data_IF_280417969752
#
_entry.id   IF_280417969752
#
_cell.length_a   1.000
_cell.length_b   1.000
_cell.length_c   1.000
_cell.angle_alpha   90.00
_cell.angle_beta   90.00
_cell.angle_gamma   90.00
#
_symmetry.space_group_name_H-M   'P 1'
#
loop_
_entity.id
_entity.type
_entity.pdbx_description
1 polymer ?
#
# COMPACT_ATOMS: atom_id res chain seq x y z
N UNK A 1 19.35 -11.48 -29.93
CA UNK A 1 18.23 -10.69 -31.25
C UNK A 1 17.19 -10.16 -30.27
N UNK A 2 16.55 -9.35 -29.53
CA UNK A 2 15.55 -9.09 -29.34
C UNK A 2 14.28 -8.49 -30.09
N UNK A 3 13.41 -9.14 -31.01
CA UNK A 3 12.54 -8.42 -31.91
C UNK A 3 12.02 -7.34 -31.28
N UNK A 4 11.56 -6.38 -31.70
CA UNK A 4 11.15 -4.83 -31.11
C UNK A 4 9.81 -5.14 -31.85
N UNK A 5 8.79 -5.47 -30.98
CA UNK A 5 7.12 -5.95 -30.88
C UNK A 5 7.02 -4.52 -31.06
N UNK A 6 5.63 -3.69 -31.46
CA UNK A 6 5.36 -2.64 -31.51
C UNK A 6 3.74 -3.09 -31.46
N UNK A 7 2.81 -2.08 -30.41
CA UNK A 7 1.87 -2.48 -29.62
C UNK A 7 0.82 -2.29 -31.09
N UNK A 8 -0.13 -3.52 -31.33
CA UNK A 8 -1.21 -3.18 -32.48
C UNK A 8 -2.55 -2.18 -32.11
N UNK A 9 -2.71 -2.12 -31.03
CA UNK A 9 -3.54 -0.98 -30.92
C UNK A 9 -2.82 0.87 -30.83
N UNK A 10 -1.80 1.05 -30.27
CA UNK A 10 -1.50 2.53 -30.42
C UNK A 10 -0.30 2.52 -30.76
N UNK A 11 0.51 1.72 -31.57
CA UNK A 11 1.58 2.02 -32.47
C UNK A 11 3.21 2.11 -31.60
N UNK A 12 2.92 2.31 -30.40
CA UNK A 12 4.01 2.64 -29.62
C UNK A 12 5.17 1.11 -29.14
N UNK A 13 6.39 1.59 -29.27
CA UNK A 13 6.99 0.66 -29.14
C UNK A 13 6.77 -0.24 -27.62
N UNK A 14 6.63 -1.77 -27.47
CA UNK A 14 6.26 -2.33 -26.35
C UNK A 14 7.78 -2.45 -26.01
N UNK A 15 8.19 -2.08 -24.50
CA UNK A 15 9.01 -2.40 -23.13
C UNK A 15 8.86 -3.82 -23.13
N UNK A 16 9.62 -4.94 -23.17
CA UNK A 16 9.49 -6.28 -22.59
C UNK A 16 8.43 -6.79 -22.41
N UNK A 17 7.64 -6.46 -23.41
CA UNK A 17 6.10 -7.40 -24.18
C UNK A 17 4.96 -6.08 -23.70
N UNK A 18 4.63 -5.15 -23.21
CA UNK A 18 3.71 -4.28 -22.78
C UNK A 18 3.61 -3.11 -23.30
N UNK A 19 2.41 -2.49 -24.06
CA UNK A 19 2.64 -1.30 -24.31
C UNK A 19 2.36 -0.28 -23.02
N UNK A 20 3.30 0.83 -22.69
CA UNK A 20 2.86 1.79 -22.00
C UNK A 20 1.95 2.74 -21.99
N UNK A 21 1.36 2.58 -23.33
CA UNK A 21 0.00 3.73 -23.49
C UNK A 21 -1.16 3.09 -23.37
N UNK A 22 -1.54 1.93 -23.45
CA UNK A 22 -2.73 0.96 -23.67
C UNK A 22 -2.42 0.41 -22.09
N UNK A 23 -2.03 0.18 -21.78
CA UNK A 23 -2.20 -0.87 -19.90
C UNK A 23 -1.12 0.05 -19.09
N UNK A 24 -1.78 1.12 -18.48
CA UNK A 24 -1.07 2.17 -17.38
C UNK A 24 -0.78 1.16 -16.16
N UNK A 25 -1.60 0.42 -15.65
CA UNK A 25 -1.35 -0.63 -14.50
C UNK A 25 0.05 -1.54 -14.86
N UNK A 26 0.58 -1.79 -15.97
CA UNK A 26 2.01 -2.89 -15.90
C UNK A 26 2.61 -1.76 -16.90
N UNK A 27 2.93 -0.95 -17.01
CA UNK A 27 4.02 0.24 -17.36
C UNK A 27 4.87 -0.32 -15.68
N UNK A 28 5.54 -1.34 -15.47
CA UNK A 28 6.71 -1.40 -14.94
C UNK A 28 7.87 -0.51 -14.73
N UNK A 29 7.29 0.59 -14.55
CA UNK A 29 8.30 1.77 -14.07
C UNK A 29 9.53 1.03 -13.84
N UNK A 30 10.10 0.63 -15.38
CA UNK A 30 11.54 0.43 -15.54
C UNK A 30 12.84 2.03 -15.11
N UNK A 31 12.81 2.55 -13.95
CA UNK A 31 13.51 3.23 -13.71
C UNK A 31 14.93 2.73 -14.75
N UNK A 32 15.66 3.60 -15.35
CA UNK A 32 16.91 2.69 -16.01
C UNK A 32 17.53 2.34 -15.10
N UNK A 33 18.62 1.89 -15.91
CA UNK A 33 19.58 1.11 -14.36
C UNK A 33 20.23 2.12 -13.72
N UNK A 34 20.42 3.10 -14.36
CA UNK A 34 21.38 4.30 -13.69
C UNK A 34 20.78 5.15 -12.71
N UNK A 35 18.92 5.38 -12.55
CA UNK A 35 17.92 5.64 -11.92
C UNK A 35 17.77 4.60 -10.69
N UNK A 36 17.84 3.29 -10.74
CA UNK A 36 17.87 2.38 -10.15
C UNK A 36 19.23 2.20 -9.08
N UNK A 37 20.00 2.20 -9.59
CA UNK A 37 21.46 2.60 -8.58
C UNK A 37 21.56 3.57 -7.64
N UNK A 38 20.54 5.08 -8.18
CA UNK A 38 20.58 5.90 -7.17
C UNK A 38 19.41 6.00 -6.39
N UNK A 39 18.77 4.86 -6.72
CA UNK A 39 17.92 4.46 -5.60
C UNK A 39 18.07 3.60 -4.31
N UNK A 40 18.66 2.69 -4.79
CA UNK A 40 19.69 1.81 -4.07
C UNK A 40 20.47 1.97 -3.16
N UNK A 41 20.53 3.49 -2.61
CA UNK A 41 21.59 4.07 -1.99
C UNK A 41 20.64 4.15 -0.62
N UNK A 42 19.56 4.31 -0.64
CA UNK A 42 18.63 4.52 0.28
C UNK A 42 18.03 3.09 0.96
N UNK A 43 18.12 2.09 0.67
CA UNK A 43 17.97 0.56 0.37
C UNK A 43 18.75 0.37 1.90
N UNK A 44 18.28 -0.19 3.04
CA UNK A 44 19.15 -1.64 3.82
C UNK A 44 19.69 -2.57 3.07
N UNK A 45 18.97 -3.24 2.01
CA UNK A 45 19.73 -4.39 1.52
C UNK A 45 19.90 -4.08 0.09
N UNK A 46 20.96 -4.56 -0.60
CA UNK A 46 21.48 -4.37 -1.66
C UNK A 46 20.45 -5.02 -2.99
N UNK A 47 19.49 -6.35 -2.25
CA UNK A 47 18.93 -7.10 -3.47
C UNK A 47 17.56 -6.46 -3.80
N UNK A 48 17.32 -4.94 -2.94
CA UNK A 48 15.64 -4.68 -3.19
C UNK A 48 15.45 -3.80 -4.14
N UNK A 49 14.44 -4.23 -4.79
CA UNK A 49 14.50 -3.66 -6.37
C UNK A 49 13.26 -2.34 -5.95
N UNK A 50 13.63 -1.34 -6.49
CA UNK A 50 12.55 0.14 -6.44
C UNK A 50 11.22 -0.56 -7.19
N UNK A 51 10.03 -0.25 -6.67
CA UNK A 51 8.44 -0.11 -6.66
C UNK A 51 8.19 1.07 -7.45
N UNK A 52 7.99 2.24 -6.62
CA UNK A 52 7.31 3.20 -6.70
C UNK A 52 8.01 4.27 -6.00
N UNK A 53 7.68 5.33 -5.77
CA UNK A 53 7.25 6.68 -4.72
C UNK A 53 6.80 7.41 -5.28
N UNK A 54 5.76 8.42 -3.78
CA UNK A 54 5.06 9.44 -3.50
C UNK A 54 6.15 10.78 -3.41
N UNK A 55 6.06 11.43 -3.93
CA UNK A 55 7.07 12.55 -3.94
C UNK A 55 8.29 12.63 -4.66
N UNK A 56 8.16 12.36 -6.07
CA UNK A 56 9.24 11.72 -6.62
C UNK A 56 10.34 13.09 -6.63
N UNK A 57 9.92 14.48 -6.49
CA UNK A 57 10.44 15.37 -6.73
C UNK A 57 11.58 15.55 -5.44
N UNK A 58 10.92 15.03 -4.16
CA UNK A 58 11.42 15.33 -2.78
C UNK A 58 12.66 14.07 -2.75
N UNK A 59 12.03 13.13 -3.13
CA UNK A 59 12.66 12.04 -3.18
C UNK A 59 14.17 12.24 -3.73
N UNK A 60 14.44 12.54 -5.15
CA UNK A 60 15.73 13.32 -6.12
C UNK A 60 16.19 14.54 -5.09
N UNK A 61 15.61 15.04 -4.68
CA UNK A 61 16.31 16.45 -3.63
C UNK A 61 16.86 15.90 -2.87
N UNK A 62 16.05 14.95 -1.82
CA UNK A 62 17.00 13.96 -0.42
C UNK A 62 18.24 13.11 -1.10
N UNK A 63 18.33 12.59 -2.06
CA UNK A 63 18.92 12.37 -2.75
C UNK A 63 20.52 12.24 -3.27
N UNK A 64 20.00 13.72 -3.58
CA UNK A 64 21.04 14.74 -4.29
C UNK A 64 21.91 15.95 -3.05
N UNK A 65 20.92 16.55 -2.19
CA UNK A 65 21.17 17.61 -1.37
C UNK A 65 21.46 16.73 0.23
N UNK A 66 20.58 15.55 0.28
CA UNK A 66 20.67 14.72 1.86
C UNK A 66 19.36 15.47 2.86
N UNK A 67 19.21 16.31 2.32
CA UNK A 67 17.63 17.19 2.75
C UNK A 67 16.19 17.36 2.23
N UNK A 68 15.48 17.28 2.62
CA UNK A 68 14.16 17.04 2.62
C UNK A 68 12.90 18.21 3.59
N UNK A 69 12.77 19.17 2.39
CA UNK A 69 11.48 19.77 3.02
C UNK A 69 10.01 19.22 3.19
N UNK A 70 9.33 18.89 2.34
CA UNK A 70 8.41 17.35 2.53
C UNK A 70 8.17 16.46 2.63
N UNK A 71 7.97 15.64 3.22
CA UNK A 71 8.26 14.02 3.19
C UNK A 71 7.78 13.60 1.80
N UNK A 72 8.57 12.06 1.79
CA UNK A 72 8.61 11.19 0.55
C UNK A 72 8.07 9.57 1.00
N UNK A 73 7.63 9.13 0.01
CA UNK A 73 7.60 7.74 0.81
C UNK A 73 8.16 6.81 -0.61
N UNK A 74 9.04 6.03 -0.60
CA UNK A 74 9.49 4.90 -1.51
C UNK A 74 9.31 4.02 -1.04
N UNK A 75 9.07 3.01 -2.12
CA UNK A 75 8.06 1.52 -2.18
C UNK A 75 9.47 0.08 -2.63
N UNK A 76 9.78 -0.28 -1.95
CA UNK A 76 10.91 -1.55 -2.59
C UNK A 76 10.04 -2.94 -2.94
N UNK A 77 10.38 -3.96 -3.14
CA UNK A 77 10.04 -5.07 -3.31
C UNK A 77 9.65 -5.53 -1.96
N UNK A 78 10.56 -5.13 -0.55
CA UNK A 78 10.56 -6.11 0.93
C UNK A 78 9.86 -4.78 1.64
N UNK A 79 10.18 -3.49 1.55
CA UNK A 79 10.08 -2.34 2.45
C UNK A 79 9.45 -0.99 2.14
N UNK A 80 8.80 -0.30 3.01
CA UNK A 80 8.58 0.67 2.70
C UNK A 80 9.34 2.36 3.25
N UNK A 81 9.96 2.63 2.83
CA UNK A 81 10.73 3.50 3.52
C UNK A 81 10.03 5.19 3.58
N UNK A 82 10.04 5.55 4.43
CA UNK A 82 9.40 7.07 5.28
C UNK A 82 10.35 7.82 5.37
N UNK A 83 10.43 9.21 5.00
CA UNK A 83 10.93 10.24 5.65
C UNK A 83 10.98 11.98 5.20
N UNK A 84 11.26 12.26 6.23
CA UNK A 84 10.63 13.79 6.01
C UNK A 84 9.48 14.22 6.92
N UNK A 85 8.80 15.62 6.49
CA UNK A 85 7.38 15.67 7.08
C UNK A 85 6.36 14.96 6.94
N UNK A 86 5.74 14.22 7.85
CA UNK A 86 4.97 13.29 8.24
C UNK A 86 3.63 13.79 9.14
N UNK A 87 2.93 12.81 9.36
CA UNK A 87 1.73 13.02 10.14
C UNK A 87 1.43 11.89 11.14
N UNK A 88 1.73 11.70 12.24
CA UNK A 88 1.74 10.50 13.00
C UNK A 88 0.79 10.66 14.43
N UNK A 89 -0.43 10.10 14.69
CA UNK A 89 -0.98 9.88 15.60
C UNK A 89 -0.71 10.06 17.26
N UNK A 90 -0.70 10.32 17.80
CA UNK A 90 -0.55 11.00 19.39
C UNK A 90 -1.16 10.06 19.80
N UNK A 91 -0.48 9.79 21.13
CA UNK A 91 -1.36 9.08 22.61
C UNK A 91 -2.95 9.79 22.43
N UNK A 92 -3.26 10.79 22.18
CA UNK A 92 -4.53 11.36 21.87
C UNK A 92 -5.05 11.70 20.64
N UNK A 93 -4.90 10.54 19.85
CA UNK A 93 -5.46 10.10 18.76
C UNK A 93 -5.69 11.13 17.48
N UNK A 94 -4.57 12.18 17.78
CA UNK A 94 -4.90 13.43 17.06
C UNK A 94 -3.44 13.29 16.09
N UNK A 95 -3.97 13.61 15.13
CA UNK A 95 -2.37 14.12 13.78
C UNK A 95 -1.51 15.01 14.17
N UNK A 96 -0.07 14.81 14.32
CA UNK A 96 0.34 15.87 14.82
C UNK A 96 1.64 15.72 13.31
N UNK A 97 2.11 16.73 13.23
CA UNK A 97 2.77 16.96 12.39
C UNK A 97 4.34 16.78 12.60
N UNK A 98 5.07 15.88 12.11
CA UNK A 98 6.24 15.88 12.58
C UNK A 98 7.69 15.16 11.77
N UNK A 99 9.01 15.27 11.95
CA UNK A 99 9.74 14.98 10.60
C UNK A 99 10.26 13.92 11.51
N UNK A 100 9.86 12.88 10.67
CA UNK A 100 10.08 11.31 10.94
C UNK A 100 10.33 10.46 10.08
N UNK A 101 11.99 9.67 10.05
CA UNK A 101 12.29 8.75 9.41
C UNK A 101 11.61 7.29 9.52
N UNK A 102 11.30 6.61 8.99
CA UNK A 102 11.03 5.38 9.24
C UNK A 102 11.07 4.35 8.05
N UNK A 103 10.93 3.07 8.16
CA UNK A 103 11.12 1.73 7.88
C UNK A 103 10.46 1.38 8.06
N UNK A 104 9.37 0.65 6.89
CA UNK A 104 8.47 -0.65 7.43
C UNK A 104 8.37 -1.57 6.44
N UNK A 105 8.78 -2.69 7.36
CA UNK A 105 8.09 -4.01 6.32
C UNK A 105 7.00 -4.11 5.15
N UNK A 106 6.80 -4.53 4.07
CA UNK A 106 5.68 -4.87 3.56
C UNK A 106 4.95 -5.22 3.77
N UNK A 107 5.34 -6.68 4.49
CA UNK A 107 4.75 -7.52 5.27
C UNK A 107 3.78 -7.39 6.74
N UNK A 108 3.74 -5.90 7.10
CA UNK A 108 3.29 -5.64 8.55
C UNK A 108 2.50 -4.17 8.08
N UNK A 109 2.64 -3.71 6.74
CA UNK A 109 1.46 -2.86 6.42
C UNK A 109 0.22 -3.74 6.18
N UNK A 110 -1.02 -2.99 7.29
CA UNK A 110 -2.12 -3.74 7.44
C UNK A 110 -2.98 -2.83 6.23
N UNK A 111 -3.13 -1.75 5.74
CA UNK A 111 -3.74 -1.08 4.93
C UNK A 111 -3.66 0.36 4.75
N UNK A 112 -3.87 0.73 3.54
CA UNK A 112 -3.79 2.01 2.77
C UNK A 112 -5.60 2.78 2.76
N UNK A 113 -5.10 4.42 3.41
CA UNK A 113 -6.13 4.80 2.79
C UNK A 113 -6.41 6.38 2.74
N UNK A 114 -7.28 6.92 2.54
CA UNK A 114 -7.52 8.43 2.23
C UNK A 114 -8.59 8.73 3.62
N UNK A 115 -8.31 9.79 4.51
CA UNK A 115 -8.32 10.12 5.95
C UNK A 115 -8.81 11.82 5.68
N UNK A 116 -10.06 12.28 5.58
CA UNK A 116 -10.33 13.79 5.22
C UNK A 116 -10.33 14.28 7.08
N UNK A 117 -9.72 15.60 7.40
CA UNK A 117 -9.71 16.34 8.32
C UNK A 117 -10.63 17.52 8.19
N UNK A 118 -11.89 17.58 8.68
CA UNK A 118 -12.77 18.78 8.68
C UNK A 118 -12.95 19.65 9.46
N UNK A 119 -12.50 20.55 9.85
CA UNK A 119 -12.40 21.46 10.64
C UNK A 119 -14.03 21.98 10.88
N UNK A 120 -14.84 20.93 11.65
CA UNK A 120 -16.51 21.52 11.53
C UNK A 120 -17.05 23.14 12.35
N UNK A 121 -15.85 23.30 12.83
CA UNK A 121 -16.31 24.50 13.73
C UNK A 121 -16.10 25.87 13.18
N UNK A 122 -15.74 25.40 12.09
CA UNK A 122 -15.37 26.72 10.88
C UNK A 122 -16.78 26.97 10.34
N UNK A 123 -17.38 26.28 10.07
CA UNK A 123 -18.87 25.92 9.28
C UNK A 123 -19.92 26.57 10.31
N UNK A 124 -20.06 26.07 11.39
CA UNK A 124 -20.52 26.69 12.36
C UNK A 124 -20.74 28.15 12.45
N UNK A 125 -19.78 27.94 12.55
CA UNK A 125 -19.15 29.87 12.54
C UNK A 125 -19.35 30.91 11.21
N UNK A 126 -19.45 29.99 10.41
CA UNK A 126 -19.67 30.51 8.88
C UNK A 126 -21.47 30.60 8.29
N UNK A 127 -21.91 29.96 9.35
CA UNK A 127 -23.75 29.64 9.11
C UNK A 127 -24.06 30.55 10.20
N UNK A 128 -23.37 30.72 11.70
CA UNK A 128 -23.72 31.93 12.60
C UNK A 128 -23.55 33.17 11.81
N UNK A 129 -22.66 33.78 11.13
CA UNK A 129 -22.07 34.81 10.38
C UNK A 129 -23.24 34.99 9.50
N UNK A 130 -23.99 33.78 8.75
CA UNK A 130 -24.74 34.49 7.78
C UNK A 130 -26.41 34.93 8.44
N UNK A 131 -26.76 34.47 9.89
CA UNK A 131 -27.97 33.91 10.29
C UNK A 131 -27.94 36.00 10.55
N UNK A 132 -26.41 36.16 11.41
CA UNK A 132 -26.59 37.37 11.87
C UNK A 132 -26.67 38.26 10.78
N UNK A 133 -25.82 38.26 9.21
CA UNK A 133 -26.06 39.07 8.25
C UNK A 133 -27.74 39.45 7.86
N UNK A 134 -28.44 38.38 7.56
CA UNK A 134 -29.76 38.17 7.49
C UNK A 134 -30.28 39.11 8.41
N UNK A 135 -30.51 38.70 9.55
CA UNK A 135 -31.05 39.68 10.90
C UNK A 135 -31.03 41.32 10.59
N UNK A 136 -29.38 41.26 10.35
CA UNK A 136 -29.21 43.07 10.63
C UNK A 136 -29.57 43.56 9.35
N UNK A 137 -29.73 42.88 8.31
CA UNK A 137 -30.15 43.21 6.98
C UNK A 137 -32.04 43.78 7.06
N UNK A 138 -32.49 42.63 7.32
CA UNK A 138 -34.08 42.75 7.99
C UNK A 138 -34.35 44.23 8.81
N UNK A 139 -33.54 44.19 10.07
CA UNK A 139 -33.51 44.91 10.91
C UNK A 139 -33.24 46.38 10.48
N UNK A 140 -32.32 46.54 9.52
CA UNK A 140 -31.68 48.00 8.54
C UNK A 140 -32.89 48.32 8.15
N UNK A 141 -33.42 47.42 7.20
CA UNK A 141 -34.50 47.48 6.01
C UNK A 141 -35.91 48.49 7.03
N UNK A 142 -36.04 47.14 8.26
CA UNK A 142 -37.27 47.74 9.21
C UNK A 142 -37.29 48.87 9.82
N UNK A 143 -35.87 49.58 10.09
CA UNK A 143 -35.48 50.81 10.80
C UNK A 143 -35.98 51.81 9.94
N UNK A 144 -36.27 53.20 10.40
CA UNK A 144 -36.50 55.10 9.51
C UNK A 144 -35.02 54.90 9.57
N UNK A 145 -34.41 54.90 8.05
CA UNK A 145 -33.27 55.70 7.49
C UNK A 145 -32.81 57.14 8.68
N UNK A 146 -33.61 57.68 8.99
CA UNK A 146 -33.90 59.03 9.47
C UNK A 146 -32.97 58.75 11.53
N UNK A 147 -33.07 57.19 11.90
CA UNK A 147 -32.43 56.56 12.83
C UNK A 147 -31.15 56.39 12.50
N UNK A 148 -29.75 57.03 13.05
CA UNK A 148 -28.55 56.50 12.91
C UNK A 148 -28.14 54.93 12.97
N UNK A 149 -29.28 53.88 13.54
CA UNK A 149 -29.38 52.98 13.83
C UNK A 149 -30.00 52.09 12.54
N UNK A 150 -30.38 52.47 11.47
CA UNK A 150 -30.67 51.68 10.04
C UNK A 150 -29.57 51.41 9.45
N UNK A 151 -28.77 52.71 9.16
CA UNK A 151 -26.94 52.77 8.38
C UNK A 151 -26.17 51.72 9.66
N UNK A 152 -26.24 52.14 10.71
CA UNK A 152 -25.15 50.94 11.47
C UNK A 152 -25.70 49.57 11.34
N UNK A 153 -26.48 48.99 11.54
CA UNK A 153 -27.34 47.69 11.10
C UNK A 153 -26.96 47.27 9.94
N UNK A 154 -27.02 48.34 8.42
CA UNK A 154 -26.71 47.77 7.39
C UNK A 154 -25.41 47.76 7.21
N UNK A 155 -24.62 48.28 7.63
CA UNK A 155 -23.24 48.05 7.87
C UNK A 155 -22.89 46.92 8.58
N UNK A 156 -22.90 47.02 9.35
CA UNK A 156 -23.38 45.88 10.53
C UNK A 156 -23.74 44.46 9.79
N UNK A 157 -24.11 44.64 9.18
CA UNK A 157 -24.55 43.43 8.06
C UNK A 157 -23.47 42.76 7.33
N UNK A 158 -23.16 43.92 6.45
CA UNK A 158 -21.98 43.50 5.37
C UNK A 158 -20.87 43.34 5.68
N UNK A 159 -20.56 43.73 7.19
CA UNK A 159 -19.28 43.21 8.06
C UNK A 159 -19.21 41.53 8.34
N UNK A 160 -20.68 41.18 8.91
CA UNK A 160 -20.69 39.42 8.94
C UNK A 160 -20.43 38.98 7.46
N UNK A 161 -21.18 39.94 6.86
CA UNK A 161 -21.07 39.05 5.64
C UNK A 161 -19.38 38.36 5.05
N UNK A 162 -18.25 39.88 4.68
CA UNK A 162 -17.47 39.52 5.07
C UNK A 162 -16.55 38.56 5.41
N UNK A 163 -17.00 38.53 7.10
CA UNK A 163 -16.69 37.18 8.17
C UNK A 163 -16.92 35.78 7.73
N UNK A 164 -18.75 36.01 7.20
CA UNK A 164 -19.01 34.74 6.89
C UNK A 164 -18.29 33.67 5.53
N UNK A 165 -17.93 34.61 4.51
CA UNK A 165 -17.08 34.20 3.77
C UNK A 165 -15.87 33.97 4.34
N UNK A 166 -14.91 34.50 4.52
CA UNK A 166 -13.44 34.45 5.25
C UNK A 166 -13.39 32.98 5.84
N UNK A 167 -14.81 32.24 7.09
CA UNK A 167 -14.64 31.75 7.77
C UNK A 167 -14.77 30.36 7.00
N UNK A 168 -15.84 30.58 6.03
CA UNK A 168 -15.79 29.28 4.36
C UNK A 168 -14.43 29.68 3.85
N UNK A 169 -13.89 30.48 3.33
CA UNK A 169 -12.73 30.06 2.92
C UNK A 169 -11.66 29.49 3.73
N UNK A 170 -11.70 30.05 4.98
CA UNK A 170 -10.41 29.69 5.91
C UNK A 170 -11.06 27.99 6.23
N UNK A 171 -12.16 27.41 6.07
CA UNK A 171 -12.43 26.56 6.68
C UNK A 171 -12.53 25.35 5.14
N UNK A 172 -12.38 25.93 3.69
CA UNK A 172 -11.44 25.26 2.39
C UNK A 172 -10.15 24.96 2.40
N UNK A 173 -9.64 25.57 3.06
CA UNK A 173 -8.03 26.41 3.56
C UNK A 173 -7.62 25.16 4.22
N UNK A 174 -8.04 24.90 4.95
CA UNK A 174 -7.70 23.75 6.50
C UNK A 174 -8.39 22.65 6.28
N UNK A 175 -9.08 22.50 5.34
CA UNK A 175 -9.55 21.15 4.74
C UNK A 175 -8.34 20.25 4.47
N UNK A 176 -7.78 19.78 5.20
CA UNK A 176 -6.48 18.60 4.77
C UNK A 176 -6.87 17.33 4.62
N UNK A 177 -6.55 16.45 3.44
CA UNK A 177 -7.11 14.95 3.24
C UNK A 177 -5.50 14.37 3.42
N UNK A 178 -5.34 13.69 4.47
CA UNK A 178 -4.12 12.43 4.51
C UNK A 178 -4.52 11.27 4.03
N UNK A 179 -3.49 11.02 3.17
CA UNK A 179 -3.02 9.38 2.60
C UNK A 179 -2.19 8.76 4.16
N UNK A 180 -3.14 7.80 4.25
CA UNK A 180 -2.92 7.06 5.97
C UNK A 180 -2.45 5.68 5.55
N UNK A 181 -1.41 5.45 5.51
CA UNK A 181 -0.64 4.19 5.74
C UNK A 181 -0.63 3.24 7.28
N UNK A 182 -1.35 2.15 7.23
CA UNK A 182 -1.63 1.47 8.38
C UNK A 182 -0.50 0.37 8.84
N UNK A 183 0.25 0.41 9.55
CA UNK A 183 0.78 -1.05 10.06
C UNK A 183 0.69 -1.07 11.06
N UNK A 184 1.23 -2.38 11.89
CA UNK A 184 1.40 -3.42 13.20
C UNK A 184 1.91 -2.38 14.08
N UNK A 185 2.96 -1.80 13.92
CA UNK A 185 3.48 -0.61 14.91
C UNK A 185 2.55 0.91 14.67
N UNK A 186 1.73 0.98 14.15
CA UNK A 186 1.07 2.55 14.01
C UNK A 186 0.59 2.68 12.69
N UNK A 187 0.47 4.47 12.02
CA UNK A 187 0.08 4.81 11.47
C UNK A 187 1.06 6.10 10.85
N UNK A 188 1.14 6.42 9.68
CA UNK A 188 1.69 7.54 8.70
C UNK A 188 0.72 8.09 7.87
N UNK A 189 0.66 9.13 7.81
CA UNK A 189 0.29 9.99 6.94
C UNK A 189 0.70 11.20 6.36
N UNK A 190 0.16 11.17 5.30
CA UNK A 190 1.37 13.03 4.34
C UNK A 190 -0.15 13.18 3.88
N UNK A 191 -0.03 14.51 4.01
CA UNK A 191 -0.87 15.44 3.01
C UNK A 191 -1.27 15.43 1.41
N UNK A 192 -2.03 15.02 1.11
CA UNK A 192 -2.50 14.76 -0.07
C UNK A 192 -2.26 16.48 -1.11
N UNK A 193 -2.86 17.50 -0.15
CA UNK A 193 -2.32 18.63 -1.09
C UNK A 193 -0.61 18.87 -1.47
N UNK A 194 0.56 17.64 -1.28
CA UNK A 194 1.65 17.97 -1.00
C UNK A 194 2.09 17.45 -2.82
N UNK A 195 0.89 16.59 -3.12
CA UNK A 195 1.34 15.16 -3.99
C UNK A 195 0.38 15.48 -5.20
N UNK A 196 0.33 14.86 -6.28
CA UNK A 196 -0.49 14.62 -7.34
C UNK A 196 -1.33 13.63 -6.96
N UNK A 197 -3.00 14.00 -7.28
CA UNK A 197 -3.67 12.59 -6.92
C UNK A 197 -3.59 11.76 -7.89
N UNK A 198 -3.31 11.22 -9.28
CA UNK A 198 -2.94 10.69 -10.04
C UNK A 198 -0.99 9.77 -9.13
N UNK A 199 -0.37 10.42 -8.86
CA UNK A 199 0.65 9.95 -8.11
C UNK A 199 0.44 8.99 -7.01
N UNK A 200 -0.70 9.71 -5.81
CA UNK A 200 -1.52 9.37 -4.99
C UNK A 200 -2.18 7.82 -5.49
N UNK A 201 -2.75 7.61 -5.89
CA UNK A 201 -3.54 6.59 -6.45
C UNK A 201 -2.34 5.55 -6.95
N UNK A 202 -1.68 5.61 -7.71
CA UNK A 202 -0.47 4.86 -8.37
C UNK A 202 0.41 4.18 -7.53
N UNK A 203 0.72 5.34 -6.12
CA UNK A 203 1.48 4.78 -5.07
C UNK A 203 0.55 3.79 -4.17
N UNK A 204 -0.40 3.90 -4.07
CA UNK A 204 -1.69 2.92 -3.45
C UNK A 204 -1.62 1.77 -3.88
N UNK A 205 -1.67 1.33 -5.59
CA UNK A 205 -1.59 0.85 -6.10
C UNK A 205 -0.49 -0.23 -5.90
N UNK A 206 0.95 0.40 -6.17
CA UNK A 206 2.17 -0.21 -6.18
C UNK A 206 2.15 -0.62 -4.90
N UNK A 207 1.46 -0.14 -3.60
CA UNK A 207 1.79 -1.08 -2.27
C UNK A 207 1.06 -2.25 -2.50
N UNK A 208 -0.31 -2.36 -2.88
CA UNK A 208 -0.64 -3.37 -2.89
C UNK A 208 -0.28 -4.56 -3.81
N UNK A 209 0.35 -4.08 -5.26
CA UNK A 209 1.04 -4.83 -6.16
C UNK A 209 2.44 -5.31 -5.60
N UNK A 210 3.55 -4.53 -4.46
CA UNK A 210 4.03 -5.22 -3.81
C UNK A 210 3.97 -5.85 -2.56
N UNK A 211 2.98 -5.88 -2.12
CA UNK A 211 2.61 -7.01 -0.92
C UNK A 211 2.05 -8.11 -1.77
N UNK A 212 1.35 -7.99 -2.76
CA UNK A 212 1.04 -9.19 -3.48
C UNK A 212 1.95 -10.02 -4.31
N UNK A 213 2.98 -9.09 -4.63
CA UNK A 213 4.12 -9.78 -4.80
C UNK A 213 5.13 -10.51 -3.80
N UNK A 214 5.31 -10.14 -3.16
CA UNK A 214 5.66 -10.32 -1.60
C UNK A 214 5.11 -11.58 -1.24
N UNK A 215 3.55 -11.78 -1.29
CA UNK A 215 3.48 -13.16 -0.40
C UNK A 215 3.84 -14.11 -1.40
N UNK A 216 3.62 -13.95 -2.75
CA UNK A 216 3.69 -15.07 -3.81
C UNK A 216 5.60 -15.72 -3.91
N UNK A 217 5.99 -14.78 -3.28
CA UNK A 217 7.96 -14.54 -3.58
C UNK A 217 8.37 -15.90 -2.22
N UNK A 218 7.29 -15.48 -1.11
CA UNK A 218 7.21 -16.44 -0.21
C UNK A 218 6.58 -17.45 -0.64
N UNK A 219 5.74 -17.72 -0.60
CA UNK A 219 4.94 -19.03 -1.11
C UNK A 219 5.80 -19.85 -2.13
N UNK A 220 6.07 -19.25 -3.03
CA UNK A 220 7.31 -19.63 -4.13
C UNK A 220 8.50 -20.57 -3.73
N UNK A 221 9.10 -19.61 -2.74
CA UNK A 221 10.29 -20.27 -1.55
C UNK A 221 9.88 -21.23 -0.92
N UNK A 222 8.89 -20.99 -0.13
CA UNK A 222 8.12 -22.60 0.48
C UNK A 222 7.96 -23.50 0.06
N UNK A 223 7.17 -23.47 -1.02
CA UNK A 223 7.13 -24.77 -1.85
C UNK A 223 8.45 -24.92 -2.61
N UNK A 224 8.72 -24.34 -3.10
CA UNK A 224 10.49 -25.04 -3.36
C UNK A 224 11.56 -25.40 -2.45
N UNK A 225 11.35 -25.20 -0.96
CA UNK A 225 12.16 -25.21 0.01
C UNK A 225 11.32 -26.97 0.45
N UNK A 226 10.31 -27.37 0.24
CA UNK A 226 9.49 -28.50 0.24
C UNK A 226 9.91 -29.07 -0.62
N UNK A 227 9.99 -29.09 -2.14
CA UNK A 227 10.38 -29.94 -3.11
C UNK A 227 11.68 -29.78 -3.06
N UNK A 228 12.63 -29.21 -2.82
CA UNK A 228 13.88 -29.29 -2.32
C UNK A 228 13.97 -30.56 -1.65
N UNK A 229 13.42 -30.61 -0.64
CA UNK A 229 13.19 -30.99 0.50
C UNK A 229 12.75 -32.76 0.57
N UNK A 230 11.76 -32.88 -0.16
CA UNK A 230 11.37 -34.25 -0.63
C UNK A 230 12.00 -34.91 -1.66
N UNK A 231 12.40 -34.10 -2.74
CA UNK A 231 13.46 -34.28 -3.43
C UNK A 231 15.16 -34.78 -2.80
N UNK A 232 15.60 -34.17 -1.95
CA UNK A 232 16.74 -34.67 -0.96
C UNK A 232 16.49 -35.81 -0.06
N UNK A 233 15.13 -35.84 0.06
CA UNK A 233 14.93 -37.79 1.30
C UNK A 233 15.60 -38.54 0.45
N UNK A 234 16.45 -39.21 1.05
CA UNK A 234 16.70 -40.67 0.30
C UNK A 234 15.21 -41.23 -0.45
N UNK A 235 15.42 -41.53 -1.98
CA UNK A 235 14.43 -42.66 -2.21
C UNK A 235 14.77 -43.97 -1.05
N UNK A 236 13.88 -44.09 -0.16
CA UNK A 236 13.83 -45.20 0.45
C UNK A 236 13.48 -46.12 -0.89
N UNK A 237 14.78 -46.64 -1.55
CA UNK A 237 14.43 -48.12 -2.31
C UNK A 237 13.30 -48.45 -1.06
N UNK A 238 12.48 -49.35 -1.97
CA UNK A 238 11.37 -49.55 -0.52
C UNK A 238 12.41 -50.97 -0.15
N UNK A 239 12.15 -50.97 1.13
CA UNK A 239 13.35 -51.98 2.08
C UNK A 239 12.71 -53.16 1.22
N UNK A 240 13.75 -54.01 1.46
CA UNK A 240 13.35 -55.51 1.38
C UNK A 240 12.29 -55.99 2.44
N UNK A 241 11.37 -55.30 2.91
CA UNK A 241 10.62 -55.42 3.56
C UNK A 241 9.16 -56.09 2.95
N UNK A 242 9.12 -55.22 1.71
CA UNK A 242 8.28 -56.16 1.09
C UNK A 242 7.95 -57.67 0.36
N UNK A 243 8.96 -58.42 0.61
CA UNK A 243 9.45 -59.79 -0.13
C UNK A 243 8.89 -60.37 1.88
N UNK A 244 9.40 -59.73 2.76
CA UNK A 244 9.45 -60.64 3.58
C UNK A 244 7.93 -60.01 4.90
N UNK A 245 7.79 -59.60 4.48
CA UNK A 245 6.19 -58.71 5.50
C UNK A 245 5.25 -59.38 4.27
N UNK A 246 5.20 -59.46 3.28
CA UNK A 246 4.30 -60.27 2.23
C UNK A 246 4.33 -62.32 2.95
N UNK A 247 5.78 -62.63 2.98
CA UNK A 247 6.45 -64.09 3.72
C UNK A 247 5.55 -64.45 4.72
N UNK A 248 5.36 -63.26 5.56
CA UNK A 248 4.82 -62.99 7.03
C UNK A 248 3.15 -63.38 6.67
N UNK A 249 2.88 -62.16 6.08
CA UNK A 249 1.44 -62.73 5.87
C UNK A 249 0.94 -63.69 5.28
N UNK A 250 1.26 -64.68 4.33
CA UNK A 250 1.30 -65.95 3.65
C UNK A 250 1.73 -67.37 4.96
N UNK A 251 2.46 -66.72 5.47
CA UNK A 251 2.75 -67.87 6.91
C UNK A 251 1.69 -67.60 7.70
N UNK A 252 1.38 -66.39 8.06
CA UNK A 252 0.00 -65.97 9.17
C UNK A 252 -1.08 -66.94 8.73
N UNK A 253 -1.68 -66.99 7.50
CA UNK A 253 -2.65 -67.41 6.11
C UNK A 253 -2.63 -69.20 6.79
N UNK A 254 -1.51 -69.47 6.61
CA UNK A 254 -1.02 -71.15 6.72
C UNK A 254 -1.54 -71.18 7.99
N UNK A 255 -1.38 -70.89 8.76
CA UNK A 255 -1.35 -70.86 10.08
C UNK A 255 -2.71 -71.00 11.03
N UNK A 256 -3.91 -70.66 9.73
CA UNK A 256 -5.28 -69.72 10.11
C UNK A 256 -5.61 -71.21 9.45
N UNK A 257 -4.86 -72.12 8.72
CA UNK A 257 -5.54 -73.67 7.81
C UNK A 257 -6.36 -72.72 6.66
N UNK A 258 -5.98 -71.79 5.65
CA UNK A 258 -6.88 -70.64 4.82
C UNK A 258 -5.97 -71.27 3.56
N UNK A 259 -4.81 -71.96 3.38
CA UNK A 259 -3.67 -71.96 2.39
C UNK A 259 -3.49 -73.41 2.31
N UNK A 260 -2.67 -73.90 1.48
CA UNK A 260 -2.28 -75.55 1.38
C UNK A 260 -0.67 -75.26 1.61
N UNK A 261 -0.15 -76.11 1.99
CA UNK A 261 1.62 -76.09 2.20
C UNK A 261 2.37 -76.22 0.87
N UNK A 262 1.50 -76.49 -0.55
CA UNK A 262 2.01 -76.43 -1.58
C UNK A 262 2.22 -75.48 -2.07
N UNK A 263 0.87 -74.25 -1.83
CA UNK A 263 0.53 -72.98 -2.18
C UNK A 263 1.07 -72.06 -1.25
N UNK A 264 1.89 -71.97 -0.06
CA UNK A 264 2.77 -71.52 0.41
C UNK A 264 4.19 -71.41 0.24
N UNK A 265 4.57 -72.42 -0.39
CA UNK A 265 6.03 -73.06 -1.00
C UNK A 265 5.98 -72.22 -1.96
N UNK A 266 4.90 -72.57 -3.10
CA UNK A 266 5.22 -71.81 -5.07
C UNK A 266 5.36 -70.00 -4.18
N UNK A 267 4.39 -69.46 -3.29
CA UNK A 267 4.69 -68.17 -3.06
C UNK A 267 5.73 -67.75 -2.43
N UNK A 268 6.23 -68.69 -1.63
CA UNK A 268 8.20 -68.40 -1.05
C UNK A 268 8.89 -68.03 -2.61
N UNK A 269 8.73 -69.20 -3.30
CA UNK A 269 9.71 -69.49 -4.43
C UNK A 269 9.71 -68.33 -5.24
N UNK A 270 8.49 -67.07 -5.34
CA UNK A 270 8.57 -66.31 -6.63
C UNK A 270 8.99 -65.06 -5.58
N UNK A 271 9.32 -65.06 -4.45
CA UNK A 271 9.09 -63.76 -3.78
C UNK A 271 10.66 -63.70 -2.93
N UNK A 272 11.72 -64.75 -3.26
CA UNK A 272 12.78 -64.94 -3.27
C UNK A 272 13.88 -65.46 -4.88
#
# INVERSE_FOLDING_TARGET
MAEDLFCAVCGTRTVNGVCPKCNPGMAQGGYGNADYDRYRKIFVDSNEQFVGALGNNYLQNFLTSGSVGNGYAAISNKRVYFNGTTFTKNEKNRFVKQNESKIVDLKDVTGTGLVAFNNIGAIFGGVISFVMTAVLLISGIAMNPRSGGGILSLLGGVVFLFLGIFCIVMYNVRKTTLLKIDFAGGCIAFDIKLYNRAEVDTFQRNIRIAKDNALKEEENRSANAIRSAMSAMPQQSAPAASSADELMKYASMLEKGLITQEEFNAAKARLL
#
